data_IF_027953849684
#
_entry.id   IF_027953849684
#
_cell.length_a   1.000
_cell.length_b   1.000
_cell.length_c   1.000
_cell.angle_alpha   90.00
_cell.angle_beta   90.00
_cell.angle_gamma   90.00
#
_symmetry.space_group_name_H-M   'P 1'
#
loop_
_entity.id
_entity.type
_entity.pdbx_description
1 polymer ?
#
# COMPACT_ATOMS: atom_id res chain seq x y z
N UNK A 1 -10.72 -35.07 -8.53
CA UNK A 1 -9.21 -35.79 -7.65
C UNK A 1 -7.98 -34.50 -8.61
N UNK A 2 -7.74 -33.57 -7.30
CA UNK A 2 -7.93 -32.18 -7.55
C UNK A 2 -6.24 -32.81 -7.86
N UNK A 3 -5.97 -31.80 -9.07
CA UNK A 3 -4.96 -31.29 -9.18
C UNK A 3 -3.58 -30.14 -8.40
N UNK A 4 -2.98 -30.74 -8.03
CA UNK A 4 -2.11 -29.77 -7.00
C UNK A 4 -0.73 -29.06 -7.87
N UNK A 5 -1.16 -27.73 -8.47
CA UNK A 5 0.10 -27.27 -9.27
C UNK A 5 1.39 -27.16 -8.59
N UNK A 6 2.11 -27.81 -8.20
CA UNK A 6 3.79 -27.40 -7.72
C UNK A 6 4.00 -26.35 -8.58
N UNK A 7 4.79 -25.40 -7.21
CA UNK A 7 5.62 -24.10 -7.84
C UNK A 7 6.91 -24.85 -7.85
N UNK A 8 7.41 -24.18 -9.09
CA UNK A 8 9.11 -24.88 -9.29
C UNK A 8 9.77 -23.84 -8.15
N UNK A 9 10.18 -24.44 -7.24
CA UNK A 9 11.79 -23.28 -6.72
C UNK A 9 12.88 -23.63 -7.67
N UNK A 10 13.32 -22.56 -8.17
CA UNK A 10 14.59 -22.47 -8.44
C UNK A 10 16.19 -22.25 -7.90
N UNK A 11 16.53 -23.14 -7.58
CA UNK A 11 18.15 -23.44 -6.53
C UNK A 11 18.52 -21.98 -6.81
N UNK A 12 19.42 -21.39 -6.19
CA UNK A 12 19.75 -20.06 -5.75
C UNK A 12 21.26 -20.42 -6.56
N UNK A 13 21.33 -19.61 -7.54
CA UNK A 13 23.16 -19.53 -8.15
C UNK A 13 24.03 -19.12 -7.31
N UNK A 14 24.75 -19.44 -6.85
CA UNK A 14 25.78 -18.52 -5.86
C UNK A 14 26.77 -17.67 -6.97
N UNK A 15 26.29 -17.21 -8.12
CA UNK A 15 27.47 -15.86 -9.22
C UNK A 15 26.67 -14.63 -9.14
N UNK A 16 26.43 -13.98 -8.15
CA UNK A 16 26.38 -12.39 -8.88
C UNK A 16 27.17 -11.48 -7.09
N UNK A 17 27.69 -11.01 -7.29
CA UNK A 17 28.27 -10.12 -6.03
C UNK A 17 27.19 -9.29 -5.44
N UNK A 18 28.05 -8.33 -4.54
CA UNK A 18 27.08 -7.43 -3.82
C UNK A 18 25.77 -6.21 -4.50
N UNK A 19 25.59 -6.86 -5.67
CA UNK A 19 24.41 -5.90 -5.76
C UNK A 19 23.15 -6.29 -4.77
N UNK A 20 23.37 -5.55 -3.90
CA UNK A 20 21.97 -4.86 -2.93
C UNK A 20 21.01 -4.85 -3.79
N UNK A 21 20.26 -6.30 -4.07
CA UNK A 21 19.05 -6.42 -4.78
C UNK A 21 17.76 -6.22 -2.82
N UNK A 22 17.75 -4.79 -2.64
CA UNK A 22 16.65 -4.61 -1.93
C UNK A 22 16.14 -5.07 -2.70
N UNK A 23 15.17 -5.62 -2.65
CA UNK A 23 13.65 -6.14 -3.09
C UNK A 23 12.94 -4.61 -3.06
N UNK A 24 13.06 -4.06 -4.23
CA UNK A 24 12.58 -2.92 -4.34
C UNK A 24 11.51 -2.53 -3.75
N UNK A 25 10.81 -2.09 -2.85
CA UNK A 25 9.48 -2.36 -2.26
C UNK A 25 8.37 -0.68 -2.57
N UNK A 26 9.00 -0.48 -4.06
CA UNK A 26 8.58 0.94 -4.51
C UNK A 26 6.82 1.10 -4.52
N UNK A 27 6.33 -0.32 -4.41
CA UNK A 27 4.77 -0.52 -4.63
C UNK A 27 4.03 -0.69 -3.11
N UNK A 28 4.89 -1.46 -2.37
CA UNK A 28 4.53 -1.30 -0.76
C UNK A 28 3.87 0.26 -0.16
N UNK A 29 4.70 0.74 -0.17
CA UNK A 29 4.61 2.28 -0.09
C UNK A 29 4.24 3.19 -0.71
N UNK A 30 3.70 4.25 -0.29
CA UNK A 30 3.50 5.44 -0.58
C UNK A 30 4.27 6.50 0.02
N UNK A 31 5.06 7.24 -0.79
CA UNK A 31 6.23 7.99 0.20
C UNK A 31 5.45 9.08 0.39
N UNK A 32 5.22 10.17 1.34
CA UNK A 32 4.61 11.72 1.29
C UNK A 32 5.23 12.71 -0.05
N UNK A 33 6.24 12.42 -0.52
CA UNK A 33 6.93 13.38 -1.94
C UNK A 33 6.22 12.02 -2.75
N UNK A 34 6.02 11.52 -3.07
CA UNK A 34 5.06 10.33 -4.23
C UNK A 34 3.94 10.81 -4.36
N UNK A 35 3.34 10.97 -6.10
CA UNK A 35 2.12 11.23 -6.32
C UNK A 35 1.23 11.01 -6.23
N UNK A 36 0.44 11.80 -5.21
CA UNK A 36 -1.15 11.17 -4.57
C UNK A 36 -2.24 12.03 -5.10
N UNK A 37 -3.54 11.10 -5.79
CA UNK A 37 -4.12 11.22 -6.73
C UNK A 37 -5.33 12.84 -6.03
N UNK A 38 -5.10 13.84 -6.54
CA UNK A 38 -5.96 15.13 -5.98
C UNK A 38 -8.14 15.05 -5.73
N UNK A 39 -8.34 13.83 -6.83
CA UNK A 39 -9.58 13.41 -6.72
C UNK A 39 -9.60 12.19 -6.46
N UNK A 40 -9.80 11.98 -5.21
CA UNK A 40 -10.07 10.21 -4.74
C UNK A 40 -11.34 10.05 -5.13
N UNK A 41 -12.32 10.78 -5.91
CA UNK A 41 -13.79 10.30 -6.10
C UNK A 41 -13.87 9.58 -7.85
N UNK A 42 -13.14 9.95 -8.17
CA UNK A 42 -12.39 9.13 -9.72
C UNK A 42 -12.10 7.88 -9.17
N UNK A 43 -11.52 7.73 -8.03
CA UNK A 43 -11.23 6.00 -8.10
C UNK A 43 -12.07 5.16 -7.83
N UNK A 44 -11.88 3.98 -8.56
CA UNK A 44 -12.45 2.15 -7.89
C UNK A 44 -12.07 2.24 -6.34
N UNK A 45 -13.28 1.58 -5.81
CA UNK A 45 -12.97 1.47 -4.16
C UNK A 45 -11.75 0.29 -4.32
N UNK A 46 -11.75 -0.42 -5.16
CA UNK A 46 -10.40 -1.36 -5.25
C UNK A 46 -8.98 -0.31 -5.39
N UNK A 47 -8.42 0.38 -6.49
CA UNK A 47 -7.71 1.82 -5.71
C UNK A 47 -7.56 2.44 -4.56
N UNK A 48 -8.59 2.55 -3.87
CA UNK A 48 -8.40 3.18 -2.57
C UNK A 48 -8.23 2.57 -1.78
N UNK A 49 -8.71 1.05 -1.72
CA UNK A 49 -8.10 0.14 -0.83
C UNK A 49 -7.05 -0.69 -1.41
N UNK A 50 -5.93 -0.45 -2.20
CA UNK A 50 -4.46 -0.14 -2.61
C UNK A 50 -4.13 0.53 -1.96
N UNK A 51 -4.63 2.40 -2.36
CA UNK A 51 -3.73 3.50 -1.52
C UNK A 51 -3.92 3.13 -0.25
N UNK A 52 -4.79 2.60 0.24
CA UNK A 52 -5.40 2.45 1.68
C UNK A 52 -3.28 1.23 2.47
N UNK A 53 -3.75 0.66 1.84
CA UNK A 53 -2.87 -0.58 1.90
C UNK A 53 -1.48 0.18 2.13
N UNK A 54 -1.03 0.76 1.10
CA UNK A 54 0.24 1.49 0.61
C UNK A 54 0.52 2.66 1.61
N UNK A 55 -0.66 3.70 2.31
CA UNK A 55 -0.45 4.36 3.16
C UNK A 55 0.08 3.65 4.53
N UNK A 56 -0.67 2.82 4.72
CA UNK A 56 -0.61 2.04 6.03
C UNK A 56 0.87 1.45 6.09
N UNK A 57 1.23 0.78 5.01
CA UNK A 57 2.55 0.08 5.33
C UNK A 57 3.41 1.28 5.25
N UNK A 58 3.65 2.61 4.44
CA UNK A 58 4.18 3.51 5.36
C UNK A 58 4.29 4.15 5.88
N UNK A 59 2.89 4.20 6.84
CA UNK A 59 2.89 4.60 8.32
C UNK A 59 4.01 3.44 9.32
N UNK A 60 3.66 2.22 9.12
CA UNK A 60 4.21 1.40 10.17
C UNK A 60 5.96 1.36 9.94
N UNK A 61 6.54 1.64 8.83
CA UNK A 61 7.49 1.43 8.24
C UNK A 61 8.09 3.42 8.84
N UNK A 62 7.25 4.40 8.89
CA UNK A 62 7.80 5.49 9.45
C UNK A 62 7.31 5.39 10.93
N UNK A 63 7.02 4.84 11.67
CA UNK A 63 6.75 4.57 12.91
C UNK A 63 7.75 3.86 13.82
N UNK A 64 8.13 2.79 12.88
CA UNK A 64 9.67 2.06 13.11
C UNK A 64 10.71 2.21 12.98
N UNK A 65 10.76 3.32 11.76
CA UNK A 65 12.25 4.06 11.41
C UNK A 65 11.89 5.24 12.29
N UNK A 66 11.40 6.41 12.68
CA UNK A 66 11.42 7.53 12.82
C UNK A 66 10.77 7.43 14.82
N UNK A 67 11.64 7.87 15.49
CA UNK A 67 11.08 7.77 17.13
C UNK A 67 9.87 9.38 17.08
N UNK A 68 10.16 10.30 16.42
CA UNK A 68 9.26 11.67 16.30
C UNK A 68 7.85 11.22 15.58
N UNK A 69 7.99 10.22 14.91
CA UNK A 69 6.61 9.81 14.91
C UNK A 69 6.11 10.09 13.16
N UNK A 70 5.20 9.32 12.57
CA UNK A 70 5.11 9.37 11.24
C UNK A 70 4.74 10.67 10.76
N UNK A 71 5.34 11.33 9.11
CA UNK A 71 5.28 12.39 8.89
C UNK A 71 4.14 12.98 8.75
N UNK A 72 3.22 14.33 8.58
CA UNK A 72 2.03 14.78 9.00
C UNK A 72 1.24 14.38 7.37
N UNK A 73 2.01 14.51 6.22
CA UNK A 73 1.63 14.23 5.20
C UNK A 73 0.34 12.59 4.99
N UNK A 74 1.41 12.36 5.37
CA UNK A 74 1.24 10.44 5.09
C UNK A 74 -0.04 9.89 5.93
N UNK A 75 -0.66 11.37 7.45
CA UNK A 75 -1.62 10.62 8.09
C UNK A 75 -2.43 11.61 7.75
N UNK A 76 -2.16 12.77 7.02
CA UNK A 76 -2.94 13.25 5.93
C UNK A 76 -4.01 12.73 5.11
N UNK A 77 -3.25 12.13 4.00
CA UNK A 77 -3.36 11.42 3.18
C UNK A 77 -4.46 9.96 3.73
N UNK A 78 -3.79 9.53 4.77
CA UNK A 78 -4.71 8.34 5.43
C UNK A 78 -6.30 8.52 5.79
N UNK A 79 -6.44 10.36 6.42
CA UNK A 79 -8.03 10.60 6.65
C UNK A 79 -8.62 11.22 5.55
N UNK A 80 -7.87 11.70 4.58
CA UNK A 80 -8.81 11.79 3.20
C UNK A 80 -8.58 10.38 2.30
N UNK A 81 -8.03 9.38 2.64
CA UNK A 81 -8.78 8.03 1.98
C UNK A 81 -9.93 7.26 2.86
N UNK A 82 -9.74 7.32 4.22
CA UNK A 82 -10.64 7.25 4.99
C UNK A 82 -12.12 7.48 4.98
N UNK A 83 -11.83 8.84 4.64
CA UNK A 83 -13.47 9.51 4.08
C UNK A 83 -13.64 9.11 2.82
N UNK A 84 -13.39 9.23 1.82
CA UNK A 84 -13.65 9.08 0.84
C UNK A 84 -13.95 7.27 0.40
N UNK A 85 -13.27 6.32 1.63
CA UNK A 85 -14.19 4.73 1.68
C UNK A 85 -15.12 4.83 2.60
N UNK A 86 -15.20 5.55 3.52
CA UNK A 86 -16.52 5.78 4.27
C UNK A 86 -17.56 6.50 3.30
N UNK A 87 -17.41 7.38 2.95
CA UNK A 87 -18.50 8.08 1.81
C UNK A 87 -19.10 6.87 0.71
N UNK A 88 -18.13 5.97 0.20
CA UNK A 88 -18.36 4.69 -0.71
C UNK A 88 -19.15 3.37 -0.01
N UNK A 89 -18.90 3.46 1.04
CA UNK A 89 -19.83 2.68 2.38
C UNK A 89 -20.96 2.88 2.58
N UNK A 90 -21.33 4.31 3.06
CA UNK A 90 -22.68 4.68 3.19
C UNK A 90 -23.69 5.31 2.44
N UNK A 91 -22.80 5.36 0.83
CA UNK A 91 -23.89 5.60 -0.74
C UNK A 91 -24.28 4.23 -0.71
N UNK A 92 -23.35 2.82 -0.40
CA UNK A 92 -23.98 1.33 -0.83
C UNK A 92 -25.14 0.99 -0.13
N UNK A 93 -25.04 1.96 0.94
CA UNK A 93 -26.56 1.63 2.09
C UNK A 93 -27.76 2.80 1.78
N UNK A 94 -28.70 2.18 1.09
CA UNK A 94 -29.88 3.02 0.72
C UNK A 94 -31.06 2.28 1.30
N UNK A 95 -30.66 1.18 2.73
CA UNK A 95 -31.25 0.70 3.28
C UNK A 95 -31.46 0.24 5.14
N UNK A 96 -30.53 1.29 5.47
CA UNK A 96 -30.18 1.62 6.73
C UNK A 96 -31.40 2.62 7.36
#
# INVERSE_FOLDING_TARGET
MATLHAYPVHPLDPQTGPASHRVEPEWIYLEPTEAFPEHLDDLTVTQLQVLHSQICSQLDWEYLADPAGPHPITLDRRRALIGALDARVGTQDPYG
#
